data_IF_079346316918
#
_entry.id   IF_079346316918
#
_cell.length_a   1.000
_cell.length_b   1.000
_cell.length_c   1.000
_cell.angle_alpha   90.00
_cell.angle_beta   90.00
_cell.angle_gamma   90.00
#
_symmetry.space_group_name_H-M   'P 1'
#
loop_
_entity.id
_entity.type
_entity.pdbx_description
1 polymer ?
#
# COMPACT_ATOMS: atom_id res chain seq x y z
N UNK A 1 15.65 4.46 2.74
CA UNK A 1 16.17 4.35 1.14
C UNK A 1 14.85 3.92 -0.18
N UNK A 2 13.53 4.17 0.71
CA UNK A 2 12.53 4.07 -0.02
C UNK A 2 12.19 2.84 -1.00
N UNK A 3 12.91 1.75 -0.17
CA UNK A 3 12.39 0.24 -1.36
C UNK A 3 11.12 0.04 -0.24
N UNK A 4 10.70 -0.84 -0.93
CA UNK A 4 9.25 -1.40 -0.93
C UNK A 4 8.90 -3.03 -1.05
N UNK A 5 8.86 -3.58 -0.08
CA UNK A 5 8.81 -5.31 -0.35
C UNK A 5 8.00 -5.58 1.27
N UNK A 6 7.82 -6.80 0.53
CA UNK A 6 6.75 -8.20 1.76
C UNK A 6 8.39 -8.16 3.18
N UNK A 7 7.64 -8.93 4.30
CA UNK A 7 8.25 -9.80 5.02
C UNK A 7 7.56 -10.52 5.48
N UNK A 8 8.14 -11.64 6.09
CA UNK A 8 7.40 -12.68 6.83
C UNK A 8 7.40 -12.84 8.59
N UNK A 9 8.34 -11.62 8.96
CA UNK A 9 8.39 -11.40 10.34
C UNK A 9 7.43 -10.13 10.57
N UNK A 10 6.45 -11.12 11.94
CA UNK A 10 5.38 -10.26 12.06
C UNK A 10 5.55 -8.88 13.04
N UNK A 11 6.67 -8.98 13.56
CA UNK A 11 7.21 -7.59 14.07
C UNK A 11 8.00 -7.09 13.74
N UNK A 12 7.74 -6.83 12.55
CA UNK A 12 8.65 -5.57 11.48
C UNK A 12 8.57 -4.14 11.65
N UNK A 13 9.21 -3.32 12.17
CA UNK A 13 8.85 -1.83 12.39
C UNK A 13 8.42 -0.94 11.16
N UNK A 14 8.89 -1.26 9.88
CA UNK A 14 8.57 -0.96 8.87
C UNK A 14 7.21 -1.39 8.45
N UNK A 15 6.56 -2.46 8.43
CA UNK A 15 5.28 -3.01 8.36
C UNK A 15 4.42 -2.58 9.20
N UNK A 16 4.45 -1.23 10.11
CA UNK A 16 3.29 -0.44 10.88
C UNK A 16 2.87 0.71 9.89
N UNK A 17 1.84 0.28 9.23
CA UNK A 17 1.29 1.22 8.27
C UNK A 17 0.25 2.38 8.78
N UNK A 18 0.19 3.45 8.49
CA UNK A 18 -0.93 4.39 8.64
C UNK A 18 -1.64 4.53 6.95
N UNK A 19 -2.92 4.12 7.41
CA UNK A 19 -3.74 4.28 6.06
C UNK A 19 -4.92 5.83 6.43
N UNK A 20 -4.78 6.44 5.79
CA UNK A 20 -5.45 7.79 5.99
C UNK A 20 -6.18 8.46 4.58
N UNK A 21 -7.69 8.65 4.55
CA UNK A 21 -8.32 8.71 3.62
C UNK A 21 -7.86 10.41 3.20
N UNK A 22 -8.08 10.35 1.62
CA UNK A 22 -7.16 12.01 1.18
C UNK A 22 -8.77 12.12 -0.22
N UNK A 23 -9.50 11.18 -0.37
CA UNK A 23 -10.66 11.17 -1.08
C UNK A 23 -11.36 10.18 -0.66
N UNK A 24 -13.11 10.21 -1.35
CA UNK A 24 -13.97 9.33 -1.56
C UNK A 24 -13.44 8.27 -2.04
N UNK A 25 -13.21 6.70 -1.43
CA UNK A 25 -12.34 5.46 -1.81
C UNK A 25 -10.76 5.82 -2.02
N UNK A 26 -10.07 6.84 -1.70
CA UNK A 26 -8.98 7.24 -1.96
C UNK A 26 -8.10 7.20 -0.82
N UNK A 27 -6.96 6.48 -0.88
CA UNK A 27 -6.09 6.54 0.96
C UNK A 27 -4.29 6.73 0.19
N UNK A 28 -4.18 7.72 1.40
CA UNK A 28 -2.83 7.81 1.44
C UNK A 28 -2.45 6.48 2.61
N UNK A 29 -0.83 6.05 1.81
CA UNK A 29 -0.58 4.76 3.06
C UNK A 29 1.07 4.72 3.29
N UNK A 30 0.99 5.33 4.78
CA UNK A 30 2.88 5.76 5.39
C UNK A 30 2.86 5.02 5.97
N UNK A 31 4.04 4.44 5.83
CA UNK A 31 5.17 3.35 6.90
C UNK A 31 5.71 4.87 8.20
N UNK A 32 4.98 4.09 9.26
CA UNK A 32 4.90 5.43 10.38
C UNK A 32 6.30 5.17 10.76
N UNK A 33 7.25 4.44 10.87
CA UNK A 33 8.90 4.25 11.53
C UNK A 33 9.71 4.97 10.59
N UNK A 34 9.30 4.49 9.10
CA UNK A 34 10.55 5.20 8.34
C UNK A 34 9.86 6.51 7.84
N UNK A 35 8.82 6.79 8.07
CA UNK A 35 8.11 8.33 7.06
C UNK A 35 7.92 8.08 6.01
N UNK A 36 8.02 7.41 4.94
CA UNK A 36 7.85 7.26 3.69
C UNK A 36 6.20 6.91 3.25
N UNK A 37 5.44 7.51 2.05
CA UNK A 37 4.38 7.21 1.67
C UNK A 37 4.84 6.42 0.32
N UNK A 38 3.51 5.05 0.83
CA UNK A 38 3.40 4.11 -0.61
C UNK A 38 3.22 4.80 -2.00
N UNK A 39 4.06 4.68 -2.85
CA UNK A 39 3.76 5.36 -4.09
C UNK A 39 3.69 4.36 -4.90
N UNK A 40 3.08 5.03 -6.73
CA UNK A 40 3.23 3.83 -7.98
C UNK A 40 3.36 5.14 -9.06
N UNK A 41 4.33 4.91 -9.64
CA UNK A 41 4.79 5.96 -10.32
C UNK A 41 3.71 5.76 -11.99
N UNK A 42 4.06 6.83 -12.62
CA UNK A 42 3.13 6.46 -14.52
C UNK A 42 3.66 4.96 -14.61
N UNK A 43 5.14 4.86 -14.71
CA UNK A 43 5.36 3.19 -15.35
C UNK A 43 4.98 1.88 -14.24
N UNK A 44 4.31 2.16 -13.82
CA UNK A 44 3.70 1.12 -12.95
C UNK A 44 4.84 0.97 -11.51
N UNK A 45 6.02 1.82 -11.45
CA UNK A 45 6.89 0.89 -9.84
C UNK A 45 6.30 1.59 -9.22
N UNK A 46 6.60 0.75 -7.90
CA UNK A 46 5.88 0.73 -6.91
C UNK A 46 7.72 1.20 -5.78
N UNK A 47 7.27 2.31 -5.08
CA UNK A 47 8.30 2.53 -4.24
C UNK A 47 7.93 3.34 -3.22
N UNK A 48 8.52 4.15 -1.95
CA UNK A 48 8.84 4.88 -1.02
C UNK A 48 8.45 6.27 -1.71
N UNK A 49 7.77 7.13 -1.31
CA UNK A 49 8.22 9.01 -0.93
C UNK A 49 8.26 9.30 -0.16
N UNK A 50 9.11 9.98 0.27
CA UNK A 50 9.00 11.36 1.14
C UNK A 50 8.28 12.04 1.41
N UNK A 51 7.66 12.77 0.11
CA UNK A 51 6.93 13.69 0.46
C UNK A 51 5.32 13.05 -0.32
N UNK A 52 4.55 13.54 0.09
CA UNK A 52 2.77 13.17 -0.58
C UNK A 52 2.86 13.91 -2.17
N UNK A 53 2.48 13.00 -2.87
CA UNK A 53 2.29 13.45 -4.21
C UNK A 53 1.26 13.00 -5.39
N UNK A 54 0.80 12.91 -6.05
CA UNK A 54 0.06 12.45 -7.11
C UNK A 54 -0.13 10.92 -6.55
N UNK A 55 1.18 10.15 -6.80
CA UNK A 55 1.47 8.78 -7.22
C UNK A 55 1.23 8.36 -5.66
N UNK A 56 1.25 8.81 -4.72
CA UNK A 56 0.73 8.48 -3.15
C UNK A 56 -0.88 7.99 -3.13
N UNK A 57 -1.65 8.94 -4.01
CA UNK A 57 -2.38 8.28 -4.35
C UNK A 57 -3.32 7.16 -4.26
N UNK A 58 -3.95 6.62 -4.09
CA UNK A 58 -4.42 5.11 -4.01
C UNK A 58 -6.03 4.90 -3.91
N UNK A 59 -6.39 4.11 -4.72
CA UNK A 59 -7.98 3.82 -4.81
C UNK A 59 -8.07 2.33 -3.94
N UNK A 60 -8.89 2.53 -3.23
CA UNK A 60 -8.98 1.33 -2.08
C UNK A 60 -10.53 0.86 -2.56
N UNK A 61 -10.38 -0.51 -2.56
CA UNK A 61 -11.93 -1.52 -2.77
C UNK A 61 -12.10 -2.69 -2.12
N UNK A 62 -12.73 -2.67 -1.40
CA UNK A 62 -13.33 -3.95 -1.02
C UNK A 62 -13.49 -5.15 -2.32
N UNK A 63 -12.84 -6.34 -2.41
CA UNK A 63 -13.36 -6.87 -3.01
C UNK A 63 -14.35 -8.18 -2.67
N UNK A 64 -15.14 -8.93 -3.26
CA UNK A 64 -15.98 -9.89 -3.01
C UNK A 64 -15.26 -10.63 -1.68
N UNK A 65 -14.62 -11.17 -1.74
CA UNK A 65 -13.54 -12.13 -0.99
C UNK A 65 -13.39 -11.28 0.15
N UNK A 66 -13.37 -10.28 0.60
CA UNK A 66 -13.33 -9.43 1.91
C UNK A 66 -11.98 -9.18 1.92
N UNK A 67 -10.99 -8.96 0.74
CA UNK A 67 -9.47 -8.74 0.85
C UNK A 67 -9.66 -6.98 0.62
N UNK A 68 -9.18 -6.34 0.76
CA UNK A 68 -8.25 -4.72 0.05
C UNK A 68 -7.70 -5.10 -1.24
N UNK A 69 -8.13 -4.75 -2.65
CA UNK A 69 -7.27 -4.10 -3.03
C UNK A 69 -6.69 -2.22 -3.64
N UNK A 70 -5.71 -1.97 -3.68
CA UNK A 70 -5.11 -0.91 -3.89
C UNK A 70 -4.34 -0.11 -5.71
N UNK A 71 -5.19 0.72 -6.07
CA UNK A 71 -5.14 0.81 -7.22
C UNK A 71 -4.47 2.00 -7.54
N UNK A 72 -3.22 2.42 -8.06
CA UNK A 72 -3.18 4.43 -8.53
C UNK A 72 -4.18 4.75 -8.69
N UNK A 73 -4.77 6.50 -7.96
CA UNK A 73 -5.47 6.87 -8.60
C UNK A 73 -5.82 7.59 -9.88
N UNK A 74 -4.02 8.15 -10.40
CA UNK A 74 -4.01 8.65 -11.16
C UNK A 74 -3.39 7.72 -12.12
N UNK A 75 -2.60 6.80 -12.12
CA UNK A 75 -2.21 5.99 -13.70
C UNK A 75 -2.78 4.64 -13.66
N UNK A 76 -2.54 4.97 -15.11
CA UNK A 76 -3.47 3.68 -15.99
C UNK A 76 -2.04 2.77 -17.03
N UNK A 77 -2.59 1.84 -17.35
CA UNK A 77 -1.95 1.28 -18.72
C UNK A 77 -2.58 0.50 -19.67
N UNK A 78 -2.73 1.07 -20.68
CA UNK A 78 -3.81 1.03 -21.56
C UNK A 78 -5.04 0.67 -21.22
N UNK A 79 -5.32 2.30 -20.72
CA UNK A 79 -6.34 2.32 -19.91
C UNK A 79 -7.06 1.21 -18.58
N UNK A 80 -6.13 0.37 -18.69
CA UNK A 80 -6.20 -0.90 -17.61
C UNK A 80 -5.53 -0.18 -16.05
N UNK A 81 -6.35 -0.11 -14.91
CA UNK A 81 -6.22 0.26 -13.63
C UNK A 81 -4.74 -0.86 -13.29
N UNK A 82 -3.96 -0.16 -12.73
CA UNK A 82 -2.62 -0.97 -11.93
C UNK A 82 -2.37 -0.67 -10.25
N UNK A 83 -2.37 -1.81 -9.74
CA UNK A 83 -2.69 -2.23 -8.32
C UNK A 83 -0.96 -2.57 -8.02
N UNK A 84 -0.98 -2.00 -6.31
CA UNK A 84 -0.16 -2.20 -5.36
C UNK A 84 0.02 -4.37 -6.05
N UNK A 85 0.97 -4.63 -5.50
CA UNK A 85 0.84 -6.12 -5.55
C UNK A 85 2.37 -6.85 -5.22
N UNK A 86 2.25 -7.76 -4.35
CA UNK A 86 3.68 -8.33 -4.45
C UNK A 86 3.30 -9.55 -4.55
N UNK A 87 4.81 -10.34 -5.48
CA UNK A 87 4.77 -11.58 -5.78
C UNK A 87 4.70 -12.73 -4.47
N UNK A 88 4.84 -13.91 -4.15
CA UNK A 88 4.85 -14.89 -3.87
C UNK A 88 6.54 -14.99 -2.71
N UNK A 89 7.40 -14.07 -3.10
CA UNK A 89 8.69 -13.86 -2.35
C UNK A 89 8.74 -12.52 -1.92
N UNK A 90 7.25 -12.07 -1.60
CA UNK A 90 6.94 -10.34 -1.68
C UNK A 90 7.56 -9.51 -1.78
N UNK A 91 8.45 -9.59 -3.38
CA UNK A 91 9.00 -8.24 -4.08
C UNK A 91 7.43 -7.89 -4.89
N UNK A 92 7.72 -6.60 -5.17
CA UNK A 92 6.72 -5.52 -5.71
C UNK A 92 6.51 -6.29 -7.31
N UNK A 93 5.71 -5.80 -7.61
CA UNK A 93 5.02 -6.06 -8.98
C UNK A 93 4.62 -5.01 -9.79
N UNK A 94 5.18 -4.68 -10.95
CA UNK A 94 5.28 -3.41 -11.96
C UNK A 94 3.38 -3.65 -11.78
N UNK A 95 3.14 -2.36 -11.62
CA UNK A 95 1.60 -2.41 -11.67
C UNK A 95 1.32 -2.47 -13.37
N UNK A 96 1.93 -2.18 -14.43
CA UNK A 96 0.99 -2.83 -15.82
C UNK A 96 1.28 -4.13 -15.68
N UNK A 97 1.92 -4.73 -14.78
CA UNK A 97 1.76 -6.81 -14.78
C UNK A 97 0.71 -7.51 -13.78
N UNK A 98 0.30 -6.85 -13.19
CA UNK A 98 -1.33 -6.49 -12.11
C UNK A 98 -2.46 -6.90 -12.44
N UNK A 99 -2.99 -7.39 -12.10
CA UNK A 99 -4.39 -7.75 -12.41
C UNK A 99 -5.80 -7.34 -11.32
N UNK A 100 -7.02 -6.66 -11.13
CA UNK A 100 -7.67 -6.88 -9.83
C UNK A 100 -7.76 -8.11 -9.18
N UNK A 101 -7.80 -9.01 -10.08
CA UNK A 101 -8.38 -10.72 -9.06
C UNK A 101 -7.84 -11.36 -8.77
N UNK A 102 -6.57 -11.19 -9.42
CA UNK A 102 -5.26 -11.72 -9.13
C UNK A 102 -4.88 -11.61 -7.79
N UNK A 103 -4.62 -13.11 -6.72
CA UNK A 103 -4.50 -13.24 -5.18
C UNK A 103 -3.25 -11.89 -4.81
N UNK A 104 -1.96 -11.74 -5.67
CA UNK A 104 -1.09 -10.77 -5.36
C UNK A 104 -1.12 -9.44 -5.04
N UNK A 105 -2.26 -8.96 -5.63
CA UNK A 105 -3.16 -7.43 -5.44
C UNK A 105 -3.99 -7.23 -4.15
N UNK A 106 -4.14 -8.67 -3.46
CA UNK A 106 -5.26 -8.74 -2.23
C UNK A 106 -4.32 -8.18 -1.34
N UNK A 107 -5.40 -7.61 -0.31
CA UNK A 107 -4.49 -7.13 0.88
C UNK A 107 -5.45 -7.01 2.15
N UNK A 108 -5.40 -7.95 3.72
CA UNK A 108 -6.22 -7.73 4.98
C UNK A 108 -5.24 -6.90 5.35
N UNK A 109 -5.75 -5.58 6.04
CA UNK A 109 -5.01 -5.05 6.47
C UNK A 109 -5.50 -5.18 7.86
N UNK A 110 -4.43 -5.59 8.37
CA UNK A 110 -4.41 -5.92 10.34
C UNK A 110 -4.27 -4.55 11.08
N UNK A 111 -5.11 -4.62 11.88
CA UNK A 111 -5.27 -3.41 13.14
C UNK A 111 -3.99 -3.96 14.28
N UNK A 112 -2.78 -2.91 14.22
CA UNK A 112 -2.00 -3.55 14.93
C UNK A 112 -2.76 -2.58 16.39
N UNK A 113 -2.58 -3.19 17.45
CA UNK A 113 -2.80 -2.72 18.72
C UNK A 113 -1.98 -2.35 19.65
N UNK A 114 -2.16 -0.69 19.73
CA UNK A 114 -0.66 -0.16 20.37
C UNK A 114 -1.93 -0.47 21.88
N UNK A 115 -0.80 -1.60 23.04
CA UNK A 115 -0.74 -1.15 24.31
C UNK A 115 -0.53 -0.26 24.41
N UNK A 116 -1.62 1.05 25.03
CA UNK A 116 -1.41 2.40 24.95
C UNK A 116 -0.56 2.18 26.80
N UNK A 117 0.67 2.35 27.04
CA UNK A 117 1.20 2.43 28.30
C UNK A 117 0.82 3.87 28.70
N UNK A 118 -0.55 3.90 29.56
CA UNK A 118 -0.94 4.96 29.89
C UNK A 118 0.29 5.57 31.15
N UNK A 119 1.22 6.08 30.58
CA UNK A 119 2.01 6.88 31.20
C UNK A 119 1.27 8.02 32.29
N UNK A 120 0.79 7.73 33.27
CA UNK A 120 0.32 8.35 34.29
C UNK A 120 1.44 9.36 34.56
N UNK A 121 1.25 11.00 33.93
CA UNK A 121 1.91 11.94 34.49
C UNK A 121 1.35 12.52 35.82
#
# INVERSE_FOLDING_TARGET
HGKVGGTKKENCPFSILKITSVDVGVVAIKAINSNYYLAMNKKGKIYGSKEFNIDCKLKERIEENGYNTYSSMKWKHNERQMFVALNGKGSPRRGHKTRRKHPSAHFLPIVVRQDVSIISD
#
